data_IF_401126378379
#
_entry.id   IF_401126378379
#
_cell.length_a   1.000
_cell.length_b   1.000
_cell.length_c   1.000
_cell.angle_alpha   90.00
_cell.angle_beta   90.00
_cell.angle_gamma   90.00
#
_symmetry.space_group_name_H-M   'P 1'
#
loop_
_entity.id
_entity.type
_entity.pdbx_description
1 polymer ?
#
# COMPACT_ATOMS: atom_id res chain seq x y z
N UNK A 1 53.99 -9.46 -7.43
CA UNK A 1 53.16 -10.51 -7.61
C UNK A 1 53.02 -11.28 -6.12
N UNK A 2 54.29 -10.88 -5.54
CA UNK A 2 54.44 -11.61 -3.85
C UNK A 2 53.73 -10.78 -3.09
N UNK A 3 53.81 -9.64 -2.90
CA UNK A 3 53.06 -8.59 -2.30
C UNK A 3 51.69 -8.33 -2.20
N UNK A 4 51.32 -8.38 -3.90
CA UNK A 4 49.97 -8.56 -3.86
C UNK A 4 48.83 -9.82 -3.45
N UNK A 5 49.65 -10.63 -3.13
CA UNK A 5 49.36 -12.16 -2.67
C UNK A 5 49.35 -11.95 -1.23
N UNK A 6 50.15 -11.37 -0.31
CA UNK A 6 49.90 -11.00 0.52
C UNK A 6 49.27 -10.21 1.17
N UNK A 7 48.70 -8.82 0.45
CA UNK A 7 47.97 -8.13 0.80
C UNK A 7 46.25 -8.55 0.67
N UNK A 8 45.95 -9.61 -0.56
CA UNK A 8 44.93 -10.06 -0.22
C UNK A 8 44.77 -11.22 1.03
N UNK A 9 45.79 -11.52 1.17
CA UNK A 9 45.91 -12.97 2.77
C UNK A 9 45.29 -12.22 3.76
N UNK A 10 46.07 -10.50 3.90
CA UNK A 10 45.64 -10.27 5.09
C UNK A 10 44.35 -9.74 5.27
N UNK A 11 43.87 -9.33 4.11
CA UNK A 11 42.65 -8.60 4.03
C UNK A 11 41.88 -9.67 4.04
N UNK A 12 41.74 -10.94 3.85
CA UNK A 12 41.37 -12.03 4.15
C UNK A 12 41.06 -12.64 5.03
N UNK A 13 42.02 -12.45 5.66
CA UNK A 13 42.08 -12.71 7.51
C UNK A 13 41.65 -11.34 8.35
N UNK A 14 41.64 -10.52 7.76
CA UNK A 14 40.88 -9.19 8.69
C UNK A 14 39.90 -9.32 8.17
N UNK A 15 39.06 -10.12 6.97
CA UNK A 15 37.46 -10.04 6.93
C UNK A 15 36.97 -11.29 7.71
N UNK A 16 37.99 -12.26 7.92
CA UNK A 16 37.45 -13.45 8.63
C UNK A 16 37.19 -13.23 10.33
N UNK A 17 37.97 -12.48 10.60
CA UNK A 17 38.27 -11.92 11.93
C UNK A 17 36.67 -10.76 12.03
N UNK A 18 36.32 -10.24 11.05
CA UNK A 18 35.30 -9.35 11.38
C UNK A 18 34.07 -10.00 11.00
N UNK A 19 34.02 -11.49 10.78
CA UNK A 19 32.96 -12.17 10.13
C UNK A 19 33.26 -13.08 11.61
N UNK A 20 34.08 -12.97 11.72
CA UNK A 20 33.80 -14.03 13.28
C UNK A 20 33.60 -13.35 14.49
N UNK A 21 33.50 -12.48 15.04
CA UNK A 21 33.30 -10.72 15.70
C UNK A 21 31.79 -10.70 15.41
N UNK A 22 31.09 -11.09 14.28
CA UNK A 22 29.51 -11.16 13.80
C UNK A 22 28.90 -12.60 13.89
N UNK A 23 29.60 -13.73 14.43
CA UNK A 23 28.61 -14.61 15.27
C UNK A 23 28.69 -13.94 16.89
N UNK A 24 28.29 -13.23 17.12
CA UNK A 24 27.71 -13.20 18.52
C UNK A 24 26.47 -13.65 18.94
N UNK A 25 27.14 -14.94 19.87
CA UNK A 25 25.76 -15.78 20.06
C UNK A 25 25.26 -14.63 20.81
N UNK A 26 23.54 -15.08 20.37
CA UNK A 26 21.91 -14.55 20.87
C UNK A 26 22.54 -14.56 22.78
N UNK A 27 23.11 -13.53 23.01
CA UNK A 27 23.39 -13.22 24.49
C UNK A 27 21.89 -13.36 25.09
N UNK A 28 21.43 -14.05 26.00
CA UNK A 28 20.40 -13.57 26.69
C UNK A 28 20.60 -12.28 27.63
N UNK A 29 19.70 -11.23 27.68
CA UNK A 29 19.51 -10.38 28.16
C UNK A 29 19.07 -10.62 29.89
N UNK A 30 20.03 -9.95 30.72
CA UNK A 30 19.74 -10.12 32.13
C UNK A 30 18.54 -9.75 32.08
N UNK A 31 17.58 -10.24 32.99
CA UNK A 31 15.92 -9.84 33.49
C UNK A 31 16.41 -8.34 33.95
N UNK A 32 16.94 -8.24 35.03
CA UNK A 32 17.46 -6.46 35.20
C UNK A 32 18.12 -5.80 34.45
N UNK A 33 18.33 -6.36 33.21
CA UNK A 33 18.62 -5.26 31.82
C UNK A 33 16.93 -4.55 31.14
N UNK A 34 16.32 -5.95 31.12
CA UNK A 34 14.91 -5.59 30.44
C UNK A 34 13.78 -5.23 30.96
N UNK A 35 14.50 -5.09 32.53
CA UNK A 35 13.33 -3.73 33.39
C UNK A 35 13.16 -2.46 32.75
N UNK A 36 14.34 -1.81 32.43
CA UNK A 36 14.89 -0.80 31.88
C UNK A 36 14.56 -0.62 30.50
N UNK A 37 13.88 -1.33 29.55
CA UNK A 37 13.70 -1.83 27.91
C UNK A 37 12.54 -1.11 27.96
N UNK A 38 11.83 -0.25 27.04
CA UNK A 38 10.78 0.42 26.38
C UNK A 38 10.51 -0.06 25.37
N UNK A 39 9.51 -0.64 24.97
CA UNK A 39 8.91 -1.39 23.31
C UNK A 39 7.78 -0.05 23.26
N UNK A 40 7.57 0.51 22.11
CA UNK A 40 6.54 1.08 21.84
C UNK A 40 5.75 0.90 20.47
N UNK A 41 4.66 0.70 20.08
CA UNK A 41 4.14 0.75 18.95
C UNK A 41 4.11 2.12 18.34
N UNK A 42 5.03 2.85 17.24
CA UNK A 42 4.67 4.18 16.64
C UNK A 42 3.96 3.86 15.51
N UNK A 43 2.87 5.37 15.24
CA UNK A 43 1.46 5.21 14.62
C UNK A 43 1.61 7.05 14.01
N UNK A 44 2.20 7.03 12.63
CA UNK A 44 2.33 8.14 12.07
C UNK A 44 1.09 8.71 11.45
N UNK A 45 0.93 9.86 11.81
CA UNK A 45 0.08 10.76 10.80
C UNK A 45 0.13 10.38 9.05
N UNK A 46 -1.07 10.29 8.24
CA UNK A 46 -0.44 10.61 7.07
C UNK A 46 -0.14 11.88 6.50
N UNK A 47 0.63 12.09 5.27
CA UNK A 47 1.28 13.46 5.13
C UNK A 47 0.84 13.60 3.41
N UNK A 48 1.50 14.32 2.49
CA UNK A 48 0.79 14.64 1.03
C UNK A 48 1.39 13.70 0.22
N UNK A 49 2.42 12.78 0.42
CA UNK A 49 3.26 12.14 -0.54
C UNK A 49 1.91 10.72 -0.72
N UNK A 50 1.77 10.67 -2.47
CA UNK A 50 1.03 9.34 -2.47
C UNK A 50 0.72 8.07 -1.35
N UNK A 51 2.21 7.48 -1.45
CA UNK A 51 2.32 6.95 -0.47
C UNK A 51 2.33 6.65 0.59
N UNK A 52 2.01 7.83 1.46
CA UNK A 52 2.14 8.04 3.00
C UNK A 52 0.56 8.40 3.46
N UNK A 53 -0.74 8.72 2.35
CA UNK A 53 -2.05 9.20 2.29
C UNK A 53 -2.44 7.83 3.30
N UNK A 54 -1.89 6.81 3.78
CA UNK A 54 -2.71 5.36 4.65
C UNK A 54 -1.94 5.62 6.31
N UNK A 55 -0.44 6.72 6.20
CA UNK A 55 0.01 6.76 7.70
C UNK A 55 1.06 6.08 7.44
N UNK A 56 1.75 5.28 8.93
CA UNK A 56 2.94 4.56 9.22
C UNK A 56 2.82 3.92 10.15
N UNK A 57 3.55 2.71 10.62
CA UNK A 57 3.41 1.97 11.61
C UNK A 57 5.26 1.49 11.81
N UNK A 58 5.76 1.99 12.87
CA UNK A 58 7.12 1.20 13.43
C UNK A 58 7.45 0.38 14.82
N UNK A 59 8.05 0.18 15.22
CA UNK A 59 8.27 -0.25 16.55
C UNK A 59 9.45 0.49 17.02
N UNK A 60 9.52 1.05 18.31
CA UNK A 60 10.47 1.27 19.08
C UNK A 60 10.76 0.44 20.12
N UNK A 61 12.50 0.64 20.04
CA UNK A 61 13.09 -0.05 21.00
C UNK A 61 13.57 0.89 22.00
N UNK A 62 13.64 1.12 23.44
CA UNK A 62 14.22 2.10 23.91
C UNK A 62 14.88 1.89 25.31
N UNK A 63 15.99 1.83 25.14
CA UNK A 63 17.14 1.53 26.39
C UNK A 63 17.08 2.46 27.52
N UNK A 64 16.73 2.51 28.61
CA UNK A 64 16.53 3.62 29.08
C UNK A 64 17.94 3.82 30.29
N UNK A 65 18.70 2.67 30.20
CA UNK A 65 19.76 2.67 31.03
C UNK A 65 20.36 3.47 30.82
N UNK A 66 21.12 4.14 31.84
CA UNK A 66 22.59 5.23 31.93
C UNK A 66 23.77 5.09 31.68
N UNK A 67 23.93 3.65 31.63
CA UNK A 67 25.56 3.09 31.65
C UNK A 67 25.37 1.59 31.05
N UNK A 68 26.71 1.61 30.22
CA UNK A 68 26.76 0.27 29.57
C UNK A 68 26.70 0.52 28.03
N UNK A 69 27.21 -0.62 27.82
CA UNK A 69 28.08 -0.62 26.29
C UNK A 69 26.89 -0.24 24.89
N UNK A 70 24.92 -0.01 25.46
CA UNK A 70 24.02 0.01 24.82
C UNK A 70 23.13 1.29 25.57
N UNK A 71 23.88 1.64 26.46
CA UNK A 71 22.80 2.76 27.89
C UNK A 71 22.65 3.78 26.24
N UNK A 72 21.28 4.43 26.75
CA UNK A 72 20.69 5.50 25.66
C UNK A 72 20.35 5.24 24.38
N UNK A 73 20.21 3.18 23.95
CA UNK A 73 19.84 2.78 22.58
C UNK A 73 18.69 3.28 22.38
N UNK A 74 17.88 4.06 21.00
CA UNK A 74 16.68 4.61 21.06
C UNK A 74 16.84 4.34 19.59
N UNK A 75 16.05 3.61 19.08
CA UNK A 75 15.62 2.83 17.45
C UNK A 75 14.23 3.18 17.32
N UNK A 76 14.04 3.53 16.13
CA UNK A 76 12.84 3.14 15.13
C UNK A 76 13.08 1.43 14.28
N UNK A 77 12.21 0.38 14.55
CA UNK A 77 12.56 -0.73 13.28
C UNK A 77 10.99 -0.37 12.55
N UNK A 78 11.64 -0.28 11.19
CA UNK A 78 10.69 0.62 9.89
C UNK A 78 10.46 -0.37 9.08
N UNK A 79 9.27 -1.28 9.11
CA UNK A 79 9.33 -1.96 7.83
C UNK A 79 8.36 -1.05 6.68
N UNK A 80 8.54 -1.76 5.04
CA UNK A 80 8.17 -1.19 4.52
C UNK A 80 9.09 -0.09 3.88
N UNK A 81 10.83 0.29 4.02
CA UNK A 81 11.59 1.00 2.95
C UNK A 81 11.73 -0.33 1.84
N UNK A 82 11.55 1.03 1.29
CA UNK A 82 11.60 0.35 -0.93
C UNK A 82 12.50 1.40 -1.40
N UNK A 83 12.95 1.11 -2.60
CA UNK A 83 13.76 1.97 -3.51
C UNK A 83 13.77 1.74 -4.82
N UNK A 84 13.18 3.43 -5.07
CA UNK A 84 12.90 3.39 -6.42
C UNK A 84 13.80 3.31 -8.20
N UNK A 85 15.40 2.68 -7.27
CA UNK A 85 16.58 3.10 -8.16
C UNK A 85 16.63 1.77 -8.51
N UNK A 86 15.78 0.95 -8.59
CA UNK A 86 15.88 -0.63 -8.34
C UNK A 86 15.39 -1.02 -10.07
N UNK A 87 16.24 -1.57 -10.53
CA UNK A 87 15.72 -2.05 -11.99
C UNK A 87 14.02 -2.57 -11.93
N UNK A 88 13.71 -1.79 -13.31
CA UNK A 88 12.28 -2.35 -13.71
C UNK A 88 11.22 -2.25 -12.11
N UNK A 89 11.34 -1.23 -11.28
CA UNK A 89 10.66 -1.17 -10.02
C UNK A 89 9.04 -0.97 -10.31
N UNK A 90 8.56 0.06 -11.53
CA UNK A 90 7.28 0.31 -11.37
C UNK A 90 6.39 -1.28 -12.32
N UNK A 91 7.19 -1.87 -13.32
CA UNK A 91 6.73 -3.04 -13.57
C UNK A 91 6.76 -4.20 -12.43
N UNK A 92 7.66 -4.41 -11.39
CA UNK A 92 7.78 -5.02 -10.74
C UNK A 92 6.38 -4.63 -9.56
N UNK A 93 6.46 -3.67 -9.55
CA UNK A 93 4.91 -3.09 -8.69
C UNK A 93 3.57 -3.31 -8.98
N UNK A 94 3.76 -3.30 -10.48
CA UNK A 94 2.44 -3.77 -10.96
C UNK A 94 2.30 -5.06 -10.88
N UNK A 95 3.31 -6.11 -11.07
CA UNK A 95 2.88 -7.17 -10.78
C UNK A 95 2.85 -7.97 -9.33
N UNK A 96 2.96 -6.87 -8.24
CA UNK A 96 3.07 -7.14 -7.32
C UNK A 96 4.44 -7.74 -6.80
N UNK A 97 5.53 -7.64 -7.41
CA UNK A 97 6.91 -8.03 -7.04
C UNK A 97 7.84 -7.34 -6.64
N UNK A 98 7.42 -6.66 -5.74
CA UNK A 98 7.87 -5.64 -5.44
C UNK A 98 8.70 -5.89 -3.77
N UNK A 99 9.83 -5.87 -3.49
CA UNK A 99 10.40 -6.46 -2.23
C UNK A 99 10.97 -5.40 -1.32
N UNK A 100 10.36 -5.29 -0.19
CA UNK A 100 10.75 -4.26 0.83
C UNK A 100 11.40 -4.80 1.65
N UNK A 101 11.92 -4.08 2.54
CA UNK A 101 12.86 -4.38 3.29
C UNK A 101 12.73 -3.47 4.96
N UNK A 102 12.88 -4.28 6.19
CA UNK A 102 13.32 -3.46 7.56
C UNK A 102 14.46 -2.68 7.76
N UNK A 103 14.36 -2.09 7.92
CA UNK A 103 15.51 -0.79 8.08
C UNK A 103 15.22 -0.16 9.96
N UNK A 104 16.57 0.47 10.43
CA UNK A 104 16.46 0.58 11.39
C UNK A 104 17.13 2.00 11.93
N UNK A 105 16.75 3.24 12.08
CA UNK A 105 17.37 4.43 12.03
C UNK A 105 16.94 4.85 14.08
N UNK A 106 17.99 6.33 14.02
CA UNK A 106 17.75 6.79 15.67
C UNK A 106 16.37 7.18 15.57
N UNK A 107 15.57 7.03 16.41
CA UNK A 107 14.41 7.47 17.18
C UNK A 107 13.82 8.68 16.85
N UNK A 108 14.80 9.88 17.00
CA UNK A 108 15.15 11.18 16.84
C UNK A 108 15.50 11.65 15.62
N UNK A 109 15.94 10.75 14.34
CA UNK A 109 16.04 11.06 13.37
C UNK A 109 14.00 10.70 12.22
N UNK A 110 13.61 9.79 13.16
CA UNK A 110 12.43 9.05 12.64
C UNK A 110 11.08 10.13 12.83
N UNK A 111 11.40 10.69 14.42
CA UNK A 111 10.73 11.86 14.88
C UNK A 111 10.65 13.27 13.70
N UNK A 112 11.57 13.25 13.74
CA UNK A 112 12.10 14.42 12.83
C UNK A 112 11.33 14.95 11.52
N UNK A 113 11.58 13.07 10.92
CA UNK A 113 11.37 13.13 9.55
C UNK A 113 9.42 13.51 9.55
N UNK A 114 8.56 13.18 10.76
CA UNK A 114 7.31 13.27 10.30
C UNK A 114 7.06 14.73 10.75
N UNK A 115 7.88 15.50 11.83
CA UNK A 115 7.63 17.07 12.42
C UNK A 115 8.17 18.17 11.02
N UNK A 116 8.70 17.51 9.96
CA UNK A 116 9.28 18.22 8.79
C UNK A 116 7.84 18.17 8.09
N UNK A 117 6.96 17.07 8.22
CA UNK A 117 5.76 17.03 7.18
C UNK A 117 4.60 17.62 7.60
N UNK A 118 4.56 17.91 9.18
CA UNK A 118 3.86 18.48 9.89
C UNK A 118 2.86 16.75 10.24
N UNK A 119 3.27 15.64 10.44
CA UNK A 119 2.44 14.52 10.44
C UNK A 119 2.73 14.72 12.38
N UNK A 120 1.78 13.63 12.96
CA UNK A 120 1.86 13.81 13.94
C UNK A 120 2.89 12.23 14.10
N UNK A 121 3.57 11.64 15.34
CA UNK A 121 4.07 10.55 15.88
C UNK A 121 3.00 10.18 17.21
N UNK A 122 2.19 9.45 16.95
CA UNK A 122 0.98 8.64 18.73
C UNK A 122 2.54 7.32 18.64
N UNK A 123 2.52 7.37 20.20
CA UNK A 123 3.36 6.31 20.55
C UNK A 123 2.53 5.23 21.91
N UNK A 124 2.54 4.26 21.81
CA UNK A 124 1.91 3.54 22.90
C UNK A 124 3.11 2.26 23.23
N UNK A 125 3.19 2.56 24.79
CA UNK A 125 4.42 1.83 25.51
C UNK A 125 3.60 0.42 25.20
N UNK A 126 4.07 -0.75 25.30
CA UNK A 126 3.94 -2.14 25.29
C UNK A 126 4.11 -2.75 26.31
N UNK A 127 3.00 -3.22 27.38
CA UNK A 127 2.91 -3.65 28.61
C UNK A 127 3.44 -5.14 28.55
N UNK A 128 4.76 -5.78 27.79
CA UNK A 128 5.23 -6.60 28.19
C UNK A 128 6.54 -6.88 28.99
N UNK A 129 6.25 -8.19 29.65
CA UNK A 129 7.18 -9.03 30.46
C UNK A 129 8.67 -9.01 29.60
N UNK A 130 9.57 -9.26 31.06
CA UNK A 130 10.48 -9.19 30.03
C UNK A 130 11.03 -10.74 29.28
N UNK A 131 10.66 -11.48 29.78
CA UNK A 131 10.76 -12.65 28.99
C UNK A 131 9.91 -12.59 27.31
N UNK A 132 8.79 -12.08 27.31
CA UNK A 132 8.40 -11.46 25.85
C UNK A 132 9.54 -10.45 25.07
N UNK A 133 9.90 -9.44 26.18
CA UNK A 133 10.83 -8.70 25.42
C UNK A 133 12.23 -8.92 24.88
N UNK A 134 12.46 -10.06 25.26
CA UNK A 134 13.89 -11.02 24.76
C UNK A 134 13.17 -11.70 23.99
N UNK A 135 12.30 -12.27 23.40
CA UNK A 135 11.99 -12.96 22.79
C UNK A 135 11.45 -11.60 21.72
N UNK A 136 11.41 -10.79 21.69
CA UNK A 136 11.08 -9.62 20.94
C UNK A 136 12.42 -9.48 20.50
N UNK A 137 13.38 -9.54 20.86
CA UNK A 137 14.75 -8.89 20.94
C UNK A 137 15.41 -9.57 19.75
N UNK A 138 15.19 -11.05 19.96
CA UNK A 138 15.56 -12.36 19.43
C UNK A 138 14.78 -12.05 17.86
N UNK A 139 13.99 -11.75 17.83
CA UNK A 139 12.73 -11.77 16.72
C UNK A 139 13.32 -10.40 15.84
N UNK A 140 13.31 -9.45 16.50
CA UNK A 140 13.81 -8.71 15.57
C UNK A 140 15.13 -8.22 15.06
N UNK A 141 16.36 -8.90 15.70
CA UNK A 141 18.01 -9.60 15.65
C UNK A 141 17.71 -10.48 14.14
N UNK A 142 16.76 -11.36 14.52
CA UNK A 142 16.99 -12.12 13.36
C UNK A 142 16.30 -11.55 12.10
N UNK A 143 15.03 -10.81 12.21
CA UNK A 143 14.66 -10.33 11.22
C UNK A 143 15.62 -9.11 10.07
N UNK A 144 16.55 -8.51 11.09
CA UNK A 144 17.42 -8.01 10.33
C UNK A 144 18.73 -8.70 9.79
N UNK A 145 18.46 -9.75 10.09
CA UNK A 145 19.69 -10.66 9.02
C UNK A 145 19.39 -10.50 7.55
N UNK A 146 20.39 -10.19 7.07
CA UNK A 146 20.71 -9.78 5.45
C UNK A 146 19.16 -11.13 4.59
N UNK A 147 19.49 -12.14 5.31
CA UNK A 147 18.60 -13.59 4.33
C UNK A 147 17.03 -13.08 5.19
N UNK A 148 16.40 -12.44 6.04
CA UNK A 148 14.85 -12.28 6.76
C UNK A 148 14.71 -10.55 6.32
N UNK A 149 15.43 -9.48 6.30
CA UNK A 149 15.17 -8.52 5.97
C UNK A 149 14.76 -7.85 4.85
N UNK A 150 14.35 -8.51 4.15
CA UNK A 150 13.81 -8.36 2.61
C UNK A 150 12.63 -9.23 2.46
N UNK A 151 11.66 -9.10 2.24
CA UNK A 151 10.31 -9.33 1.99
C UNK A 151 9.40 -8.99 0.50
N UNK A 152 8.62 -10.23 0.90
CA UNK A 152 7.60 -9.53 -0.46
C UNK A 152 6.42 -8.60 0.23
N UNK A 153 6.50 -7.23 -0.53
CA UNK A 153 5.69 -6.40 0.31
C UNK A 153 3.67 -6.56 -0.54
N UNK A 154 3.02 -7.14 0.55
CA UNK A 154 1.58 -6.25 0.20
C UNK A 154 1.04 -5.59 0.86
N UNK A 155 0.35 -4.89 0.13
CA UNK A 155 -0.34 -3.42 0.76
C UNK A 155 -1.83 -3.87 1.75
N UNK A 156 -2.55 -4.91 1.57
CA UNK A 156 -3.07 -5.18 2.56
C UNK A 156 -2.92 -5.98 3.43
N UNK A 157 -1.75 -7.26 3.20
CA UNK A 157 -2.07 -8.51 4.02
C UNK A 157 -0.16 -7.95 4.45
N UNK A 158 0.70 -7.59 3.97
CA UNK A 158 2.11 -8.11 4.39
C UNK A 158 2.53 -6.58 4.23
N UNK A 159 2.61 -5.52 5.42
CA UNK A 159 3.11 -4.20 5.46
C UNK A 159 3.40 -3.64 6.87
N UNK A 160 3.52 -2.51 6.44
CA UNK A 160 4.18 -1.60 7.88
C UNK A 160 3.31 -1.49 9.15
N UNK A 161 2.14 -2.16 8.93
CA UNK A 161 1.37 -2.28 10.20
C UNK A 161 1.11 -3.81 10.31
N UNK A 162 0.95 -4.45 9.28
CA UNK A 162 0.77 -5.61 9.90
C UNK A 162 1.95 -6.71 10.23
N UNK A 163 3.31 -6.05 9.94
CA UNK A 163 4.64 -6.55 10.45
C UNK A 163 4.71 -6.57 11.55
N UNK A 164 5.02 -5.18 12.52
CA UNK A 164 5.36 -4.93 13.63
C UNK A 164 3.98 -5.99 14.98
N UNK A 165 2.62 -5.49 14.44
CA UNK A 165 1.54 -6.51 14.50
C UNK A 165 1.96 -7.89 15.09
N UNK A 166 1.67 -8.73 14.10
CA UNK A 166 2.48 -9.99 14.13
C UNK A 166 3.49 -10.27 14.66
N UNK A 167 4.72 -9.36 14.86
CA UNK A 167 5.88 -9.93 15.57
C UNK A 167 5.63 -9.63 17.18
N UNK A 168 4.92 -8.74 17.26
CA UNK A 168 4.63 -8.12 18.79
C UNK A 168 3.73 -9.49 19.45
N UNK A 169 2.59 -10.00 18.62
CA UNK A 169 1.87 -11.12 19.13
C UNK A 169 2.21 -12.20 19.22
N UNK A 170 3.24 -12.58 18.43
CA UNK A 170 4.23 -13.85 18.18
C UNK A 170 5.04 -13.42 19.70
N UNK A 171 5.34 -12.58 20.08
CA UNK A 171 6.47 -12.86 21.49
C UNK A 171 5.66 -12.76 22.85
N UNK A 172 4.40 -12.54 22.03
CA UNK A 172 3.51 -12.95 23.69
C UNK A 172 3.32 -13.96 24.28
N UNK A 173 3.51 -13.88 25.71
CA UNK A 173 3.11 -15.06 26.34
C UNK A 173 1.14 -15.21 26.86
N UNK A 174 0.79 -16.22 25.66
CA UNK A 174 -0.48 -15.95 26.01
C UNK A 174 -1.29 -15.78 24.45
N UNK A 175 -2.49 -15.01 24.48
CA UNK A 175 -2.99 -14.60 23.43
C UNK A 175 -3.74 -13.14 23.86
N UNK A 176 -3.49 -12.60 22.58
CA UNK A 176 -3.76 -10.97 22.57
C UNK A 176 -5.39 -11.26 22.09
N UNK A 177 -6.30 -10.26 22.64
CA UNK A 177 -7.60 -10.55 22.69
C UNK A 177 -8.21 -8.85 21.84
N UNK A 178 -8.58 -8.73 21.09
CA UNK A 178 -8.98 -7.46 20.62
C UNK A 178 -10.18 -7.50 20.71
N UNK A 179 -10.80 -5.91 21.23
CA UNK A 179 -11.99 -5.70 21.37
C UNK A 179 -13.41 -5.90 19.48
N UNK A 180 -14.57 -6.60 20.42
CA UNK A 180 -15.21 -6.19 18.79
C UNK A 180 -15.88 -5.26 18.20
N UNK A 181 -15.49 -4.32 17.16
CA UNK A 181 -16.18 -4.10 16.24
C UNK A 181 -17.64 -4.37 15.44
N UNK A 182 -18.78 -4.51 16.48
CA UNK A 182 -19.52 -4.83 15.58
C UNK A 182 -20.68 -4.13 14.52
N UNK A 183 -20.16 -2.73 14.79
CA UNK A 183 -20.83 -1.53 13.95
C UNK A 183 -19.89 -1.19 12.59
N UNK A 184 -19.09 -1.58 12.33
CA UNK A 184 -18.45 -1.14 11.74
C UNK A 184 -17.29 -2.56 10.92
N UNK A 185 -18.01 -2.80 9.70
CA UNK A 185 -17.30 -3.80 8.85
C UNK A 185 -17.02 -2.66 7.22
N UNK A 186 -15.90 -1.82 7.25
CA UNK A 186 -15.25 -1.14 5.89
C UNK A 186 -15.37 -2.28 5.11
N UNK A 187 -15.27 -2.29 3.84
CA UNK A 187 -14.27 -2.86 2.44
C UNK A 187 -12.95 -2.53 2.63
N UNK A 188 -12.07 -2.91 1.78
CA UNK A 188 -10.75 -2.72 1.74
C UNK A 188 -11.08 -1.17 1.06
N UNK A 189 -12.17 -0.87 -0.20
CA UNK A 189 -12.32 0.36 -0.75
C UNK A 189 -12.27 0.93 0.16
N UNK A 190 -13.28 0.98 0.10
CA UNK A 190 -14.29 2.73 1.66
C UNK A 190 -12.74 2.65 2.81
N UNK A 191 -11.92 1.67 3.05
CA UNK A 191 -10.85 2.22 3.72
C UNK A 191 -9.93 3.50 3.31
N UNK A 192 -9.09 2.49 2.06
CA UNK A 192 -8.47 2.95 1.22
C UNK A 192 -9.28 4.60 0.71
N UNK A 193 -10.48 4.62 -0.13
CA UNK A 193 -11.56 5.73 -0.37
C UNK A 193 -11.10 6.83 1.16
N UNK A 194 -11.30 6.38 2.23
CA UNK A 194 -11.31 7.45 3.05
C UNK A 194 -10.22 7.63 3.41
N UNK A 195 -8.80 7.35 3.28
CA UNK A 195 -7.22 7.78 3.28
C UNK A 195 -7.25 8.91 2.42
N UNK A 196 -7.68 8.60 0.85
CA UNK A 196 -7.28 9.34 -0.33
C UNK A 196 -8.44 10.36 -0.77
N UNK A 197 -9.53 10.87 0.09
CA UNK A 197 -10.91 11.08 0.09
C UNK A 197 -10.39 13.00 -0.62
N UNK A 198 -9.28 13.20 0.01
CA UNK A 198 -9.09 14.91 -0.41
C UNK A 198 -7.78 14.85 -1.74
N UNK A 199 -8.31 13.75 -2.46
CA UNK A 199 -7.16 13.49 -3.26
C UNK A 199 -7.65 12.53 -4.60
N UNK A 200 -8.30 13.61 -4.94
CA UNK A 200 -9.27 12.38 -6.19
C UNK A 200 -9.00 12.12 -7.61
N UNK A 201 -7.91 12.30 -7.94
CA UNK A 201 -7.12 11.33 -8.64
C UNK A 201 -6.34 10.36 -7.94
N UNK A 202 -5.79 10.48 -6.92
CA UNK A 202 -5.55 8.63 -6.03
C UNK A 202 -6.34 7.72 -5.80
N UNK A 203 -7.37 8.46 -5.44
CA UNK A 203 -8.90 7.64 -5.51
C UNK A 203 -9.13 6.99 -6.72
N UNK A 204 -9.23 7.81 -7.55
CA UNK A 204 -9.48 7.08 -8.70
C UNK A 204 -8.69 6.05 -9.64
N UNK A 205 -7.06 6.16 -9.25
CA UNK A 205 -6.06 5.52 -9.69
C UNK A 205 -6.72 4.15 -8.66
N UNK A 206 -6.71 4.06 -7.07
CA UNK A 206 -6.87 2.92 -6.35
C UNK A 206 -8.41 2.08 -7.15
N UNK A 207 -9.41 3.05 -7.01
CA UNK A 207 -10.57 2.54 -7.54
C UNK A 207 -10.69 2.18 -9.06
N UNK A 208 -9.94 1.93 -9.89
CA UNK A 208 -9.80 1.58 -10.88
C UNK A 208 -8.62 0.12 -11.04
N UNK A 209 -7.88 0.24 -10.18
CA UNK A 209 -6.86 -1.15 -9.86
C UNK A 209 -7.46 -1.87 -9.27
N UNK A 210 -8.55 -1.72 -8.29
CA UNK A 210 -9.39 -2.54 -7.10
C UNK A 210 -10.00 -3.35 -7.83
N UNK A 211 -10.13 -4.68 -8.02
CA UNK A 211 -11.47 -6.04 -8.29
C UNK A 211 -12.52 -5.61 -7.41
N UNK A 212 -13.17 -6.54 -7.50
CA UNK A 212 -14.54 -6.95 -6.80
C UNK A 212 -14.07 -7.52 -5.00
N UNK A 213 -13.39 -7.97 -4.87
CA UNK A 213 -12.91 -8.42 -3.76
C UNK A 213 -12.24 -7.65 -2.53
N UNK A 214 -12.13 -6.35 -3.47
CA UNK A 214 -12.17 -4.69 -2.31
C UNK A 214 -13.15 -4.72 -1.90
N UNK A 215 -14.50 -4.54 -2.28
CA UNK A 215 -15.46 -4.18 -2.21
C UNK A 215 -16.76 -5.21 -0.90
N UNK A 216 -15.76 -6.32 -0.85
CA UNK A 216 -16.09 -7.27 0.36
C UNK A 216 -15.93 -6.69 1.84
N UNK A 217 -16.93 -6.93 2.57
CA UNK A 217 -16.71 -6.71 4.15
C UNK A 217 -15.42 -7.29 4.89
N UNK A 218 -14.56 -6.41 5.42
CA UNK A 218 -13.21 -6.84 6.56
C UNK A 218 -13.94 -7.42 7.48
N UNK A 219 -13.08 -8.19 8.07
CA UNK A 219 -12.65 -8.70 10.05
C UNK A 219 -11.84 -7.75 10.22
N UNK A 220 -11.65 -7.78 11.59
CA UNK A 220 -10.54 -7.15 12.23
C UNK A 220 -9.66 -7.02 11.97
N UNK A 221 -8.93 -8.19 11.42
CA UNK A 221 -7.42 -8.25 11.45
C UNK A 221 -7.11 -7.40 9.90
N UNK A 222 -7.84 -7.74 9.20
CA UNK A 222 -8.30 -7.16 7.84
C UNK A 222 -8.13 -5.88 7.85
N UNK A 223 -8.72 -5.00 8.69
CA UNK A 223 -8.72 -3.76 8.65
C UNK A 223 -7.47 -3.15 9.50
N UNK A 224 -6.58 -3.96 9.90
CA UNK A 224 -5.06 -3.21 11.13
C UNK A 224 -4.27 -3.31 9.93
N UNK A 225 -4.13 -3.91 8.43
CA UNK A 225 -3.61 -3.36 7.37
C UNK A 225 -3.22 -1.56 7.16
N UNK A 226 -4.17 -0.70 7.81
CA UNK A 226 -3.76 0.48 8.06
C UNK A 226 -3.63 1.49 9.97
N UNK A 227 -2.61 1.81 9.59
CA UNK A 227 -2.22 1.94 11.11
C UNK A 227 -2.95 2.47 11.85
N UNK A 228 -4.15 3.53 11.58
CA UNK A 228 -4.72 4.44 12.25
C UNK A 228 -6.00 3.14 13.30
N UNK A 229 -6.36 2.02 12.43
CA UNK A 229 -7.08 0.95 12.62
C UNK A 229 -6.27 0.04 14.15
N UNK A 230 -4.96 -0.22 13.73
CA UNK A 230 -4.09 -0.63 14.65
C UNK A 230 -3.41 -0.13 15.77
N UNK A 231 -3.59 1.29 15.50
CA UNK A 231 -3.32 1.94 17.11
C UNK A 231 -4.40 2.12 17.57
N UNK A 232 -6.24 1.86 16.59
CA UNK A 232 -6.99 1.95 17.81
C UNK A 232 -7.53 0.57 18.70
N UNK A 233 -6.90 -0.59 17.66
CA UNK A 233 -7.33 -1.83 18.56
C UNK A 233 -6.30 -2.08 19.35
N UNK A 234 -5.04 -1.67 19.30
CA UNK A 234 -4.10 -2.10 20.25
C UNK A 234 -4.12 -1.04 21.55
N UNK A 235 -5.07 0.30 21.64
CA UNK A 235 -5.34 0.82 22.71
C UNK A 235 -6.51 -0.25 23.42
N UNK A 236 -7.27 -0.88 22.96
CA UNK A 236 -7.97 -1.31 23.15
C UNK A 236 -8.01 -3.31 23.84
N UNK A 237 -6.96 -3.95 23.51
CA UNK A 237 -6.30 -5.41 23.43
C UNK A 237 -6.25 -5.25 24.97
N UNK A 238 -6.20 -6.63 25.33
CA UNK A 238 -5.87 -7.28 26.55
C UNK A 238 -5.30 -8.19 25.96
N UNK A 239 -4.11 -8.70 26.53
CA UNK A 239 -3.25 -9.98 26.73
C UNK A 239 -3.89 -11.05 28.01
N UNK A 240 -4.42 -12.32 27.54
CA UNK A 240 -4.75 -13.32 27.93
C UNK A 240 -3.53 -13.79 28.55
N UNK A 241 -3.40 -14.49 29.58
CA UNK A 241 -2.08 -15.21 29.98
C UNK A 241 -2.46 -15.88 31.71
N UNK A 242 -2.20 -16.93 31.47
CA UNK A 242 -2.16 -18.01 32.94
C UNK A 242 -3.63 -17.36 33.89
N UNK A 243 -4.76 -16.99 33.55
CA UNK A 243 -5.92 -16.75 33.69
C UNK A 243 -6.35 -15.24 34.12
N UNK A 244 -5.18 -14.81 33.58
CA UNK A 244 -5.44 -13.37 33.92
C UNK A 244 -5.65 -12.14 33.01
N UNK A 245 -5.82 -11.13 32.64
CA UNK A 245 -5.77 -10.40 31.82
C UNK A 245 -4.87 -9.33 32.43
N UNK A 246 -4.05 -8.10 31.05
CA UNK A 246 -3.73 -6.96 31.62
C UNK A 246 -3.88 -6.39 30.11
N UNK A 247 -3.41 -5.12 30.21
CA UNK A 247 -4.03 -4.41 28.79
C UNK A 247 -2.20 -4.25 27.96
N UNK A 248 -2.83 -4.37 27.24
CA UNK A 248 -1.29 -4.85 25.61
C UNK A 248 -0.62 -3.64 25.92
N UNK A 249 -1.56 -2.36 25.77
CA UNK A 249 -1.00 -0.94 26.28
C UNK A 249 -0.63 -0.04 27.65
N UNK A 250 0.29 -0.27 27.87
CA UNK A 250 0.53 0.74 29.42
C UNK A 250 -0.04 2.00 29.94
N UNK A 251 0.10 2.68 28.13
CA UNK A 251 0.71 4.56 27.94
C UNK A 251 0.58 4.62 26.76
N UNK A 252 -0.02 5.59 26.51
CA UNK A 252 -0.30 6.35 25.30
C UNK A 252 -0.40 7.64 25.18
N UNK A 253 0.85 8.07 24.42
CA UNK A 253 1.55 9.31 24.63
C UNK A 253 1.94 10.14 22.91
N UNK A 254 1.99 11.20 22.95
CA UNK A 254 2.03 12.07 21.49
C UNK A 254 3.82 12.13 21.66
N UNK A 255 4.39 11.62 20.30
CA UNK A 255 6.15 11.50 20.22
C UNK A 255 6.56 12.78 19.38
N UNK A 256 5.45 13.15 18.48
CA UNK A 256 5.10 14.47 17.53
C UNK A 256 4.03 14.88 17.58
N UNK A 257 3.68 16.18 17.87
CA UNK A 257 2.45 16.86 18.07
C UNK A 257 2.27 17.28 16.50
N UNK A 258 1.09 17.06 16.10
CA UNK A 258 0.64 17.82 14.79
C UNK A 258 0.81 19.02 14.44
N UNK A 259 1.58 19.56 13.05
CA UNK A 259 1.91 20.61 12.98
C UNK A 259 0.84 21.13 11.31
N UNK A 260 1.71 22.12 10.96
CA UNK A 260 1.30 22.58 9.59
C UNK A 260 1.70 21.90 8.45
N UNK A 261 0.73 20.91 8.27
CA UNK A 261 1.36 19.93 6.84
C UNK A 261 1.62 20.97 5.44
N UNK A 262 2.02 20.29 5.11
CA UNK A 262 2.47 21.01 3.50
C UNK A 262 1.10 20.10 2.62
N UNK A 263 0.93 21.40 1.78
CA UNK A 263 -0.44 20.19 0.91
C UNK A 263 -0.12 20.90 -0.30
N UNK A 264 0.35 19.56 -1.32
CA UNK A 264 0.67 19.44 -2.65
C UNK A 264 -0.81 20.18 -3.34
N UNK A 265 -0.61 21.08 -4.21
CA UNK A 265 -1.86 20.91 -5.15
C UNK A 265 -2.14 19.83 -6.19
N UNK A 266 -3.35 19.25 -5.96
CA UNK A 266 -3.89 18.30 -6.82
C UNK A 266 -4.34 19.02 -8.46
N UNK A 267 -4.68 18.58 -9.39
CA UNK A 267 -4.50 18.53 -11.28
C UNK A 267 -5.92 19.33 -10.45
N UNK A 268 -6.69 20.51 -10.86
CA UNK A 268 -7.75 21.22 -10.72
C UNK A 268 -9.15 20.80 -11.00
N UNK A 269 -9.26 19.94 -11.83
CA UNK A 269 -10.21 19.14 -12.57
C UNK A 269 -10.32 17.47 -11.62
N UNK A 270 -11.15 17.30 -11.04
CA UNK A 270 -11.50 15.86 -10.74
C UNK A 270 -11.98 15.31 -12.00
N UNK A 271 -11.07 13.75 -11.58
CA UNK A 271 -12.19 12.67 -12.99
C UNK A 271 -13.27 12.90 -13.63
N UNK A 272 -14.23 12.95 -12.71
CA UNK A 272 -15.69 12.98 -12.81
C UNK A 272 -15.75 14.51 -13.92
N UNK A 273 -15.65 15.51 -13.70
CA UNK A 273 -15.14 16.85 -14.48
C UNK A 273 -14.52 16.35 -15.72
N UNK A 274 -13.29 15.72 -15.28
CA UNK A 274 -12.70 14.79 -17.17
C UNK A 274 -13.48 14.55 -17.91
N UNK A 275 -14.52 13.58 -17.39
CA UNK A 275 -15.36 12.18 -17.83
C UNK A 275 -16.64 13.28 -18.24
N UNK A 276 -16.88 14.24 -17.88
CA UNK A 276 -18.15 15.33 -18.49
C UNK A 276 -17.31 16.54 -19.52
N UNK A 277 -16.45 16.48 -19.03
CA UNK A 277 -15.81 17.21 -20.45
C UNK A 277 -15.87 16.23 -21.48
N UNK A 278 -15.14 15.47 -21.38
CA UNK A 278 -15.38 13.95 -22.64
C UNK A 278 -16.54 14.05 -22.86
N UNK A 279 -17.58 13.67 -22.29
CA UNK A 279 -18.79 13.87 -22.59
C UNK A 279 -19.51 15.12 -23.41
N UNK A 280 -19.07 16.10 -23.22
CA UNK A 280 -19.44 17.23 -24.25
C UNK A 280 -18.84 17.42 -25.43
N UNK A 281 -17.55 17.02 -25.09
CA UNK A 281 -16.97 16.40 -26.86
C UNK A 281 -17.74 15.69 -27.46
N UNK A 282 -17.62 14.36 -26.54
CA UNK A 282 -18.10 13.59 -27.52
C UNK A 282 -19.58 13.54 -28.44
N UNK A 283 -20.17 14.57 -27.38
CA UNK A 283 -21.86 14.93 -28.00
C UNK A 283 -21.50 15.79 -29.36
N UNK A 284 -20.97 17.07 -29.09
CA UNK A 284 -20.18 17.80 -29.71
C UNK A 284 -19.86 17.25 -31.00
N UNK A 285 -18.72 16.39 -30.98
CA UNK A 285 -18.17 15.50 -32.13
C UNK A 285 -19.16 14.62 -32.80
N UNK A 286 -20.34 14.17 -32.19
CA UNK A 286 -21.31 13.48 -32.86
C UNK A 286 -22.44 14.15 -33.25
N UNK A 287 -22.58 14.93 -32.84
CA UNK A 287 -23.71 15.98 -33.53
C UNK A 287 -23.01 16.76 -35.18
N UNK A 288 -21.76 17.35 -34.63
CA UNK A 288 -21.06 17.70 -35.88
C UNK A 288 -21.41 16.57 -37.16
N UNK A 289 -20.95 15.29 -36.73
CA UNK A 289 -20.68 14.15 -37.48
C UNK A 289 -22.44 13.76 -38.10
N UNK A 290 -23.22 13.68 -37.48
CA UNK A 290 -24.36 13.63 -37.89
C UNK A 290 -24.97 14.91 -38.94
N UNK A 291 -25.13 15.84 -38.66
CA UNK A 291 -25.11 17.39 -39.60
C UNK A 291 -24.10 16.70 -40.95
N UNK A 292 -22.96 16.38 -40.82
CA UNK A 292 -22.32 16.17 -41.80
C UNK A 292 -22.42 14.52 -42.41
N UNK A 293 -23.20 13.95 -42.12
CA UNK A 293 -22.83 12.32 -42.65
C UNK A 293 -21.68 12.02 -42.87
N UNK A 294 -20.59 12.45 -42.16
CA UNK A 294 -18.92 12.18 -42.18
C UNK A 294 -18.81 11.58 -40.38
N UNK A 295 -18.19 10.64 -40.26
CA UNK A 295 -17.69 10.15 -39.14
C UNK A 295 -15.94 10.97 -38.83
N UNK A 296 -16.03 11.55 -37.75
CA UNK A 296 -14.76 12.09 -36.97
C UNK A 296 -13.96 10.97 -36.71
N UNK A 297 -13.33 9.96 -37.59
CA UNK A 297 -12.41 8.67 -37.31
C UNK A 297 -11.38 8.97 -36.64
N UNK A 298 -11.04 10.17 -36.35
CA UNK A 298 -9.80 10.88 -35.89
C UNK A 298 -9.94 10.47 -34.39
N UNK A 299 -11.00 11.15 -33.71
CA UNK A 299 -11.53 11.15 -32.42
C UNK A 299 -12.18 9.87 -32.17
N UNK A 300 -12.63 8.70 -33.05
CA UNK A 300 -13.05 7.57 -32.47
C UNK A 300 -11.18 6.66 -32.44
N UNK A 301 -10.64 7.18 -33.05
CA UNK A 301 -9.27 5.87 -33.29
C UNK A 301 -8.49 7.08 -31.81
N UNK A 302 -8.51 7.88 -30.94
CA UNK A 302 -7.67 8.05 -29.99
C UNK A 302 -8.35 7.48 -28.85
N UNK A 303 -9.68 8.13 -28.86
CA UNK A 303 -10.93 7.03 -27.79
C UNK A 303 -10.70 5.54 -27.69
N UNK A 304 -10.46 4.67 -29.12
CA UNK A 304 -10.23 3.28 -28.84
C UNK A 304 -8.85 3.23 -28.43
N UNK A 305 -7.97 4.14 -28.82
CA UNK A 305 -6.40 3.94 -28.22
C UNK A 305 -6.43 4.02 -26.49
N UNK A 306 -6.62 5.26 -26.08
CA UNK A 306 -6.78 5.13 -24.56
C UNK A 306 -7.79 4.28 -24.07
N UNK A 307 -8.79 3.56 -24.31
CA UNK A 307 -9.79 2.56 -23.94
C UNK A 307 -8.73 1.27 -23.90
N UNK A 308 -8.27 1.18 -25.28
CA UNK A 308 -7.16 -0.55 -25.29
C UNK A 308 -5.94 0.09 -24.30
N UNK A 309 -4.91 1.05 -24.38
CA UNK A 309 -4.06 1.51 -23.43
C UNK A 309 -4.26 1.17 -21.34
N UNK A 310 -5.47 1.57 -21.10
CA UNK A 310 -6.12 1.37 -20.18
C UNK A 310 -6.33 -0.22 -19.89
N UNK A 311 -7.11 -0.58 -21.06
CA UNK A 311 -7.18 -1.91 -21.06
C UNK A 311 -6.09 -3.07 -20.83
N UNK A 312 -4.96 -2.50 -21.42
CA UNK A 312 -3.85 -3.51 -21.12
C UNK A 312 -3.55 -3.56 -19.76
N UNK A 313 -3.41 -1.90 -19.22
CA UNK A 313 -2.72 -2.11 -17.59
C UNK A 313 -3.80 -3.03 -16.57
N UNK A 314 -4.70 -2.72 -16.92
CA UNK A 314 -5.92 -3.63 -16.01
C UNK A 314 -5.79 -5.02 -16.17
N UNK A 315 -5.49 -5.73 -17.73
CA UNK A 315 -5.51 -7.09 -18.09
C UNK A 315 -4.16 -7.51 -17.25
N UNK A 316 -3.06 -6.58 -17.85
CA UNK A 316 -1.82 -7.16 -16.37
C UNK A 316 -1.93 -7.03 -15.44
N UNK A 317 -2.64 -6.42 -14.74
CA UNK A 317 -3.61 -6.16 -13.08
C UNK A 317 -4.01 -7.62 -13.09
N UNK A 318 -4.79 -8.24 -14.27
CA UNK A 318 -5.98 -9.31 -14.00
C UNK A 318 -4.23 -10.56 -13.04
N UNK A 319 -3.11 -10.84 -13.76
CA UNK A 319 -2.24 -11.49 -13.14
C UNK A 319 -1.32 -10.83 -12.27
N UNK A 320 -1.67 -9.58 -11.70
CA UNK A 320 -0.61 -9.56 -10.55
C UNK A 320 -0.90 -10.47 -9.05
N UNK A 321 0.36 -10.69 -8.56
CA UNK A 321 0.44 -11.02 -6.89
C UNK A 321 -0.86 -9.99 -5.79
N UNK A 322 -1.49 -9.08 -5.93
CA UNK A 322 -2.16 -7.94 -5.61
C UNK A 322 -3.54 -9.25 -5.56
N UNK A 323 -4.25 -9.55 -4.50
CA UNK A 323 -5.41 -10.64 -4.37
C UNK A 323 -6.32 -9.53 -4.33
N UNK A 324 -6.17 -8.19 -4.61
CA UNK A 324 -7.57 -7.58 -4.77
C UNK A 324 -7.89 -6.88 -6.31
N UNK A 325 -6.82 -7.11 -6.98
CA UNK A 325 -6.97 -6.55 -8.44
C UNK A 325 -7.33 -7.79 -9.67
N UNK A 326 -7.35 -9.04 -9.25
CA UNK A 326 -7.88 -10.08 -9.85
C UNK A 326 -8.81 -10.40 -10.38
N UNK A 327 -9.52 -9.74 -9.86
CA UNK A 327 -11.25 -10.03 -10.26
C UNK A 327 -11.57 -8.06 -10.70
N UNK A 328 -11.17 -7.70 -11.84
CA UNK A 328 -11.63 -6.69 -11.68
C UNK A 328 -12.93 -5.83 -13.42
N UNK A 329 -14.12 -6.18 -12.91
CA UNK A 329 -14.86 -5.90 -13.71
C UNK A 329 -14.54 -4.69 -14.41
N UNK A 330 -14.22 -3.65 -14.20
CA UNK A 330 -13.66 -2.43 -14.88
C UNK A 330 -13.12 -2.56 -16.69
N UNK A 331 -12.61 -4.14 -16.70
CA UNK A 331 -11.52 -4.15 -17.70
C UNK A 331 -12.53 -4.69 -18.76
N UNK A 332 -14.15 -5.01 -18.43
CA UNK A 332 -15.28 -5.16 -19.47
C UNK A 332 -15.41 -4.04 -20.42
N UNK A 333 -15.08 -2.71 -19.73
CA UNK A 333 -15.23 -1.50 -20.05
C UNK A 333 -13.36 -1.38 -21.24
N UNK A 334 -12.64 -0.83 -20.23
CA UNK A 334 -11.41 -0.29 -20.40
C UNK A 334 -10.65 -2.31 -20.64
N UNK A 335 -10.68 -2.22 -22.05
CA UNK A 335 -10.23 -3.67 -22.72
C UNK A 335 -8.95 -3.58 -23.83
N UNK A 336 -8.05 -4.77 -23.73
CA UNK A 336 -7.13 -4.39 -24.92
C UNK A 336 -7.44 -4.73 -26.60
N UNK A 337 -8.81 -5.12 -26.17
CA UNK A 337 -9.48 -5.64 -27.90
C UNK A 337 -9.47 -4.29 -28.82
N UNK A 338 -9.80 -3.22 -27.75
CA UNK A 338 -9.93 -2.55 -28.68
C UNK A 338 -8.55 -1.72 -29.76
N UNK A 339 -7.59 -1.85 -28.78
CA UNK A 339 -6.73 -2.19 -30.07
C UNK A 339 -6.36 -2.39 -31.11
N UNK A 340 -6.51 -3.89 -30.86
CA UNK A 340 -6.85 -4.29 -32.15
C UNK A 340 -7.80 -3.91 -33.53
N UNK A 341 -9.18 -3.36 -33.16
CA UNK A 341 -10.43 -2.93 -34.03
C UNK A 341 -9.69 -1.62 -34.39
N UNK A 342 -9.09 -0.85 -34.10
CA UNK A 342 -8.54 0.55 -34.39
C UNK A 342 -8.03 0.71 -36.15
N UNK A 343 -7.40 -0.24 -36.71
CA UNK A 343 -7.22 -0.37 -38.35
C UNK A 343 -8.61 -0.51 -38.83
N UNK A 344 -9.39 -1.33 -38.02
CA UNK A 344 -11.09 -1.80 -39.12
C UNK A 344 -11.80 -0.38 -38.58
N UNK A 345 -11.71 0.42 -37.74
CA UNK A 345 -12.08 1.75 -37.47
C UNK A 345 -11.89 2.89 -39.13
N UNK A 346 -10.43 3.18 -39.05
CA UNK A 346 -9.64 3.72 -39.40
C UNK A 346 -10.32 3.40 -41.05
N UNK A 347 -9.98 2.29 -41.13
CA UNK A 347 -10.38 1.81 -42.84
C UNK A 347 -12.25 1.93 -42.88
N UNK A 348 -13.08 2.23 -42.00
CA UNK A 348 -14.73 2.57 -41.98
C UNK A 348 -15.41 1.18 -42.40
N UNK A 349 -14.21 -0.42 -41.96
CA UNK A 349 -14.93 -1.55 -42.56
C UNK A 349 -15.49 -2.56 -41.46
N UNK A 350 -15.79 -2.26 -39.73
CA UNK A 350 -16.05 -2.45 -39.30
C UNK A 350 -17.37 -2.93 -38.65
N UNK A 351 -17.95 -4.02 -38.78
CA UNK A 351 -19.01 -4.60 -38.13
C UNK A 351 -19.24 -5.65 -37.15
N UNK A 352 -18.35 -5.68 -36.70
CA UNK A 352 -18.00 -6.66 -35.32
C UNK A 352 -17.54 -6.02 -34.24
N UNK A 353 -16.60 -5.17 -34.11
CA UNK A 353 -16.27 -4.25 -32.87
C UNK A 353 -17.71 -3.47 -32.18
N UNK A 354 -18.60 -3.11 -33.40
CA UNK A 354 -20.03 -2.81 -32.31
C UNK A 354 -20.68 -3.47 -31.35
N UNK A 355 -21.18 -4.54 -32.03
CA UNK A 355 -21.72 -5.66 -31.34
C UNK A 355 -20.53 -6.72 -30.25
N UNK A 356 -19.24 -6.13 -30.26
CA UNK A 356 -18.51 -6.60 -28.93
C UNK A 356 -18.57 -5.63 -28.07
N UNK A 357 -18.37 -4.74 -28.43
CA UNK A 357 -18.41 -3.05 -27.32
C UNK A 357 -20.28 -3.14 -26.83
N UNK A 358 -21.21 -3.27 -27.43
CA UNK A 358 -22.31 -3.66 -26.89
C UNK A 358 -22.55 -4.58 -25.93
N UNK A 359 -21.96 -5.68 -26.45
CA UNK A 359 -22.17 -6.50 -25.19
C UNK A 359 -21.56 -6.31 -23.83
N UNK A 360 -20.04 -6.14 -23.98
CA UNK A 360 -19.03 -5.84 -22.96
C UNK A 360 -19.51 -4.83 -22.27
N UNK A 361 -20.11 -3.72 -22.92
CA UNK A 361 -20.86 -2.85 -21.93
C UNK A 361 -22.20 -2.81 -21.13
N UNK A 362 -22.72 -3.72 -22.11
CA UNK A 362 -23.92 -4.59 -21.11
C UNK A 362 -23.55 -5.13 -19.83
N UNK A 363 -22.81 -6.07 -20.15
CA UNK A 363 -21.72 -6.59 -19.17
C UNK A 363 -21.18 -6.16 -17.73
N UNK A 364 -20.48 -4.33 -18.06
CA UNK A 364 -19.95 -3.70 -17.31
C UNK A 364 -20.94 -3.05 -16.17
N UNK A 365 -22.20 -2.22 -17.22
CA UNK A 365 -23.57 -1.90 -16.55
C UNK A 365 -23.96 -3.54 -15.27
N UNK A 366 -24.01 -4.46 -15.60
CA UNK A 366 -24.41 -5.78 -14.72
C UNK A 366 -23.14 -5.29 -13.76
N UNK A 367 -22.04 -5.72 -14.26
CA UNK A 367 -20.97 -6.08 -13.02
C UNK A 367 -21.13 -4.48 -12.13
N UNK A 368 -21.35 -3.44 -12.56
CA UNK A 368 -21.78 -1.91 -11.10
C UNK A 368 -22.43 -2.22 -10.16
N UNK A 369 -23.44 -3.70 -9.93
CA UNK A 369 -24.12 -4.58 -8.83
C UNK A 369 -23.50 -5.19 -8.53
N UNK A 370 -22.23 -4.69 -8.57
CA UNK A 370 -21.22 -6.78 -7.98
C UNK A 370 -19.60 -5.59 -7.29
N UNK A 371 -19.45 -4.67 -8.13
CA UNK A 371 -18.20 -4.20 -8.56
C UNK A 371 -18.70 -2.22 -7.97
N UNK A 372 -17.74 -1.83 -7.21
CA UNK A 372 -17.90 -0.69 -7.12
C UNK A 372 -17.09 -0.06 -7.83
N UNK A 373 -16.96 1.22 -9.07
CA UNK A 373 -16.34 1.73 -10.23
C UNK A 373 -15.63 2.79 -9.65
N UNK A 374 -14.67 3.09 -10.68
CA UNK A 374 -14.13 4.20 -10.11
C UNK A 374 -15.20 6.06 -11.11
N UNK A 375 -14.97 6.64 -10.03
CA UNK A 375 -15.52 7.98 -10.58
C UNK A 375 -15.45 8.98 -12.01
N UNK A 376 -16.47 8.53 -12.75
CA UNK A 376 -16.74 8.53 -14.12
C UNK A 376 -17.06 8.00 -14.94
N UNK A 377 -16.60 6.24 -14.37
CA UNK A 377 -16.26 5.68 -15.29
C UNK A 377 -17.72 5.26 -16.37
N UNK A 378 -19.04 5.19 -15.34
CA UNK A 378 -20.42 5.34 -16.55
C UNK A 378 -20.18 6.20 -17.55
N UNK A 379 -19.78 7.69 -16.87
CA UNK A 379 -20.21 8.64 -17.97
C UNK A 379 -18.72 7.99 -19.49
N UNK A 380 -17.57 7.83 -19.12
CA UNK A 380 -16.89 7.21 -20.16
C UNK A 380 -17.29 6.16 -21.05
N UNK A 381 -18.03 5.11 -19.99
CA UNK A 381 -19.04 4.27 -20.87
C UNK A 381 -20.29 4.85 -21.76
N UNK A 382 -20.65 5.74 -21.65
CA UNK A 382 -21.77 6.20 -22.12
C UNK A 382 -21.01 7.10 -23.38
N UNK A 383 -19.76 7.84 -23.65
CA UNK A 383 -19.21 8.39 -24.07
C UNK A 383 -18.84 7.01 -25.45
N UNK A 384 -18.23 6.21 -25.12
CA UNK A 384 -17.95 4.75 -26.27
C UNK A 384 -18.75 4.05 -26.66
N UNK A 385 -20.17 4.23 -25.57
CA UNK A 385 -21.86 3.83 -26.51
C UNK A 385 -22.00 4.63 -27.52
N UNK A 386 -22.09 5.77 -27.35
CA UNK A 386 -22.34 7.05 -28.57
C UNK A 386 -21.73 7.26 -29.84
N UNK A 387 -20.25 6.73 -29.64
CA UNK A 387 -19.84 6.52 -30.79
C UNK A 387 -19.70 5.32 -31.18
N UNK A 388 -20.02 3.75 -30.80
CA UNK A 388 -20.09 2.69 -30.84
C UNK A 388 -21.57 2.76 -32.12
N UNK A 389 -22.66 3.01 -31.37
CA UNK A 389 -24.13 3.29 -32.20
C UNK A 389 -23.87 3.83 -33.63
N UNK A 390 -22.86 4.30 -33.84
CA UNK A 390 -22.54 5.39 -35.32
C UNK A 390 -21.97 4.49 -36.14
N UNK A 391 -21.41 3.05 -36.20
CA UNK A 391 -21.16 2.39 -36.74
C UNK A 391 -21.78 1.52 -37.52
N UNK A 392 -23.46 1.33 -37.11
CA UNK A 392 -24.18 1.11 -37.75
C UNK A 392 -24.65 1.48 -38.63
N UNK A 393 -24.53 2.81 -39.00
CA UNK A 393 -25.58 3.07 -39.94
C UNK A 393 -24.47 4.20 -40.70
#
# INVERSE_FOLDING_TARGET
MKQLKNFFRTLFVLFCIISATSAQAQQELEPAYLDSIEVSLLTCSPHEEIYSLYGHSALRWHDLHQEGPRAGEDLAFNWGIFNFDKPYFVARFVFGLTDYELGVIPYKAFCAYYEQWGSSVTEQVLNLTNEEKQKLKEALSNNLLPENRIYRYNFFYDNCSTRPRDIVEKCINGKVEYAQRTDYTPSYREMVGYCTRNHPWATFGNDILLGIKADWDTDLRQQEFLPGNLLYDFDRAQIYSDGTYRQLVSERRMAVNPGVQIIEEDFPLTPIQCALILLAITIGISTFDWKRKKRSVWFDSILFLMQGLAGCVLFVMLFSQHPTTSTNLQILLLNPLALGFIPAVIRKKNKTWPKVQTVMFILFLIGSFFQHYAEGMLIVALCLLLRVIRFEK
#
